data_IF_419711113877
#
_entry.id   IF_419711113877
#
_cell.length_a   1.000
_cell.length_b   1.000
_cell.length_c   1.000
_cell.angle_alpha   90.00
_cell.angle_beta   90.00
_cell.angle_gamma   90.00
#
_symmetry.space_group_name_H-M   'P 1'
#
loop_
_entity.id
_entity.type
_entity.pdbx_description
1 polymer ?
#
# COMPACT_ATOMS: atom_id res chain seq x y z
N UNK A 1 4.95 -15.80 2.12
CA UNK A 1 4.07 -14.24 2.30
C UNK A 1 3.21 -14.70 3.11
N UNK A 2 2.67 -15.66 3.54
CA UNK A 2 1.71 -16.21 4.31
C UNK A 2 2.16 -16.10 5.60
N UNK A 3 3.39 -16.56 5.85
CA UNK A 3 4.40 -17.21 7.22
C UNK A 3 4.34 -15.44 7.57
N UNK A 4 4.73 -14.69 7.09
CA UNK A 4 4.99 -13.53 7.49
C UNK A 4 3.97 -12.85 8.44
N UNK A 5 2.79 -12.74 7.73
CA UNK A 5 1.27 -11.87 7.85
C UNK A 5 0.69 -13.20 9.32
N UNK A 6 0.95 -14.37 9.08
CA UNK A 6 0.66 -14.62 10.72
C UNK A 6 1.02 -14.51 11.75
N UNK A 7 2.67 -14.66 11.60
CA UNK A 7 3.49 -14.43 12.45
C UNK A 7 3.83 -12.91 13.18
N UNK A 8 3.43 -12.25 12.32
CA UNK A 8 3.65 -10.62 12.60
C UNK A 8 1.89 -9.86 13.18
N UNK A 9 1.28 -10.16 12.05
CA UNK A 9 -0.13 -9.93 12.67
C UNK A 9 -1.44 -11.10 13.63
N UNK A 10 -1.21 -11.92 13.73
CA UNK A 10 -2.10 -13.05 14.58
C UNK A 10 -1.25 -13.63 15.41
N UNK A 11 0.30 -13.54 15.22
CA UNK A 11 1.08 -13.58 16.82
C UNK A 11 1.32 -15.30 16.74
N UNK A 12 1.67 -16.09 15.62
CA UNK A 12 1.90 -17.39 16.03
C UNK A 12 3.54 -17.72 15.92
N UNK A 13 3.86 -18.70 16.03
CA UNK A 13 5.06 -18.93 16.22
C UNK A 13 6.02 -19.57 15.00
N UNK A 14 5.03 -20.31 14.76
CA UNK A 14 5.57 -21.46 13.20
C UNK A 14 4.77 -21.41 12.54
N UNK A 15 4.60 -21.54 11.59
CA UNK A 15 4.01 -21.61 10.23
C UNK A 15 4.40 -22.66 9.37
N UNK A 16 3.67 -24.48 8.91
CA UNK A 16 3.76 -25.06 8.73
C UNK A 16 2.53 -25.35 7.14
N UNK A 17 2.60 -25.61 6.25
CA UNK A 17 2.26 -25.66 4.89
C UNK A 17 2.96 -25.65 3.70
N UNK A 18 2.37 -26.63 2.27
CA UNK A 18 2.67 -26.66 1.35
C UNK A 18 3.34 -25.15 0.80
N UNK A 19 4.32 -25.67 0.13
CA UNK A 19 4.77 -24.19 -0.58
C UNK A 19 3.98 -23.62 -2.10
N UNK A 20 4.08 -23.02 -2.44
CA UNK A 20 3.51 -22.28 -3.79
C UNK A 20 4.83 -22.88 -4.87
N UNK A 21 4.11 -23.66 -5.88
CA UNK A 21 4.90 -24.22 -7.11
C UNK A 21 5.50 -23.15 -8.06
N UNK A 22 6.94 -22.92 -8.27
CA UNK A 22 7.67 -21.87 -9.45
C UNK A 22 8.17 -23.26 -10.10
N UNK A 23 7.89 -22.43 -11.58
CA UNK A 23 8.77 -23.32 -12.76
C UNK A 23 9.48 -22.03 -13.43
N UNK A 24 10.76 -22.64 -13.34
CA UNK A 24 11.49 -21.45 -14.24
C UNK A 24 11.60 -20.07 -13.45
N UNK A 25 11.18 -19.72 -12.08
CA UNK A 25 10.89 -18.38 -11.31
C UNK A 25 9.30 -17.55 -11.84
N UNK A 26 8.62 -18.74 -12.06
CA UNK A 26 7.10 -18.06 -12.75
C UNK A 26 6.12 -19.34 -11.86
N UNK A 27 5.29 -18.33 -11.17
CA UNK A 27 4.71 -18.67 -10.08
C UNK A 27 3.70 -19.36 -10.50
N UNK A 28 3.33 -20.58 -10.45
CA UNK A 28 2.19 -21.66 -11.22
C UNK A 28 0.71 -21.04 -10.29
N UNK A 29 0.46 -20.65 -9.03
CA UNK A 29 -0.67 -20.96 -8.59
C UNK A 29 -1.23 -22.47 -8.09
N UNK A 30 -0.42 -23.51 -8.59
CA UNK A 30 -0.61 -24.93 -7.70
C UNK A 30 0.40 -24.71 -6.49
N UNK A 31 -0.39 -25.31 -5.19
CA UNK A 31 0.64 -25.98 -4.19
C UNK A 31 0.95 -27.07 -4.49
N UNK A 32 2.81 -27.12 -4.00
CA UNK A 32 3.23 -28.47 -3.94
C UNK A 32 3.17 -30.02 -3.08
N UNK A 33 1.99 -29.97 -3.34
CA UNK A 33 1.29 -31.25 -2.38
C UNK A 33 1.81 -32.31 -1.80
N UNK A 34 2.93 -32.56 -2.85
CA UNK A 34 3.85 -34.07 -2.87
C UNK A 34 5.19 -33.74 -1.41
N UNK A 35 5.31 -33.01 -1.61
CA UNK A 35 6.27 -32.34 -0.26
C UNK A 35 5.47 -31.92 0.80
N UNK A 36 4.45 -31.79 0.63
CA UNK A 36 3.77 -31.25 2.39
C UNK A 36 3.59 -32.01 3.34
N UNK A 37 3.06 -33.20 3.44
CA UNK A 37 3.34 -33.92 4.68
C UNK A 37 5.05 -34.14 4.92
N UNK A 38 6.27 -34.40 3.77
CA UNK A 38 7.57 -34.23 4.25
C UNK A 38 7.90 -33.16 4.89
N UNK A 39 7.63 -32.24 4.17
CA UNK A 39 7.94 -30.28 4.88
C UNK A 39 7.44 -30.62 6.20
N UNK A 40 6.44 -30.86 5.95
CA UNK A 40 5.67 -30.61 7.32
C UNK A 40 6.26 -31.71 8.54
N UNK A 41 6.86 -32.70 8.39
CA UNK A 41 7.34 -33.34 9.46
C UNK A 41 9.00 -32.75 9.56
N UNK A 42 9.20 -32.72 8.84
CA UNK A 42 10.54 -32.03 8.63
C UNK A 42 10.75 -30.52 9.48
N UNK A 43 9.86 -29.86 9.29
CA UNK A 43 9.54 -28.79 9.85
C UNK A 43 9.23 -28.50 11.34
N UNK A 44 8.18 -29.46 11.74
CA UNK A 44 7.53 -29.95 12.80
C UNK A 44 8.72 -30.23 13.95
N UNK A 45 9.49 -31.91 13.60
CA UNK A 45 10.80 -31.89 14.23
C UNK A 45 11.88 -30.91 14.26
N UNK A 46 12.00 -29.80 13.52
CA UNK A 46 12.72 -28.79 13.95
C UNK A 46 12.15 -27.69 14.92
N UNK A 47 11.07 -28.18 14.77
CA UNK A 47 10.66 -27.03 15.75
C UNK A 47 10.23 -27.48 17.21
N UNK A 48 9.89 -28.99 17.62
CA UNK A 48 9.38 -29.36 18.44
C UNK A 48 10.40 -30.88 19.05
N UNK A 49 11.63 -31.01 18.30
CA UNK A 49 12.21 -32.13 17.81
C UNK A 49 13.52 -31.92 19.38
N UNK A 50 13.83 -30.91 20.10
CA UNK A 50 14.27 -30.53 21.07
C UNK A 50 13.71 -31.25 22.33
N UNK A 51 12.41 -30.69 22.41
CA UNK A 51 11.63 -30.47 23.32
C UNK A 51 11.45 -32.42 23.88
N UNK A 52 11.47 -33.51 22.83
CA UNK A 52 11.28 -34.48 22.87
C UNK A 52 12.48 -35.27 23.39
N UNK A 53 13.76 -35.31 22.86
CA UNK A 53 15.07 -35.23 23.76
C UNK A 53 15.00 -35.39 25.10
N UNK A 54 14.71 -34.60 25.76
CA UNK A 54 14.71 -33.77 26.74
C UNK A 54 13.83 -34.91 28.00
N UNK A 55 12.72 -35.53 27.31
CA UNK A 55 11.65 -36.07 27.89
C UNK A 55 12.31 -37.56 27.47
N UNK A 56 12.20 -38.30 26.78
CA UNK A 56 13.84 -39.62 26.80
C UNK A 56 14.26 -39.74 27.70
N UNK A 57 14.82 -38.64 27.87
CA UNK A 57 16.24 -38.45 29.13
C UNK A 57 15.96 -38.54 30.26
N UNK A 58 14.63 -39.12 30.53
CA UNK A 58 13.96 -39.01 32.16
C UNK A 58 14.55 -38.36 32.92
N UNK A 59 14.41 -36.58 32.95
CA UNK A 59 14.85 -35.15 33.56
C UNK A 59 13.19 -34.75 33.69
N UNK A 60 13.07 -35.22 35.36
CA UNK A 60 11.83 -34.48 35.99
C UNK A 60 12.02 -32.55 35.70
N UNK A 61 10.44 -32.59 35.14
CA UNK A 61 10.37 -31.67 34.70
C UNK A 61 10.02 -30.26 36.21
N UNK A 62 11.47 -29.94 35.85
CA UNK A 62 10.75 -28.13 36.63
C UNK A 62 10.04 -27.04 35.84
N UNK A 63 8.77 -26.61 35.88
CA UNK A 63 7.59 -26.55 34.82
C UNK A 63 8.32 -25.77 33.84
N UNK A 64 8.57 -26.00 32.66
CA UNK A 64 8.82 -25.03 31.79
C UNK A 64 9.21 -25.58 30.37
N UNK A 65 8.80 -26.38 30.52
CA UNK A 65 8.41 -27.29 28.46
C UNK A 65 6.91 -25.79 27.97
N UNK A 66 7.17 -26.00 26.89
CA UNK A 66 6.60 -24.98 25.73
C UNK A 66 4.89 -26.00 25.33
N UNK A 67 4.04 -25.51 26.21
CA UNK A 67 2.92 -25.60 25.60
C UNK A 67 2.53 -25.43 24.24
N UNK A 68 2.53 -26.14 23.53
CA UNK A 68 2.36 -26.32 21.86
C UNK A 68 0.87 -26.36 21.64
N UNK A 69 0.31 -25.08 20.98
CA UNK A 69 -1.43 -25.47 19.91
C UNK A 69 -1.07 -24.84 18.79
N UNK A 70 -1.97 -26.07 18.34
CA UNK A 70 -1.88 -25.70 16.75
C UNK A 70 -3.35 -25.55 15.97
N UNK A 71 -3.39 -24.86 15.00
CA UNK A 71 -4.42 -24.96 14.18
C UNK A 71 -4.00 -25.79 13.12
N UNK A 72 -5.05 -26.89 12.22
CA UNK A 72 -4.72 -27.38 11.35
C UNK A 72 -5.91 -27.60 10.16
N UNK A 73 -4.86 -26.97 8.81
CA UNK A 73 -6.13 -27.28 8.20
C UNK A 73 -6.32 -28.44 7.31
N UNK A 74 -7.77 -28.96 7.19
CA UNK A 74 -8.17 -30.24 6.51
C UNK A 74 -7.41 -30.08 5.30
N UNK A 75 -6.57 -31.20 5.13
CA UNK A 75 -5.87 -31.29 3.85
C UNK A 75 -6.68 -31.76 2.45
N UNK A 76 -7.01 -31.73 1.69
CA UNK A 76 -7.65 -31.89 0.08
C UNK A 76 -7.33 -32.98 -0.17
N UNK A 77 -6.23 -33.89 0.34
CA UNK A 77 -6.02 -35.05 -0.47
C UNK A 77 -5.30 -35.85 0.88
N UNK A 78 -6.33 -36.65 1.41
CA UNK A 78 -5.79 -38.20 2.01
C UNK A 78 -5.20 -38.48 3.08
N UNK A 79 -4.28 -37.76 3.47
CA UNK A 79 -3.29 -37.78 4.28
C UNK A 79 -2.96 -37.15 5.26
N UNK A 80 -4.07 -37.60 6.42
CA UNK A 80 -4.52 -37.16 7.91
C UNK A 80 -3.03 -37.63 8.42
N UNK A 81 -2.40 -36.62 8.83
CA UNK A 81 -1.33 -36.59 10.04
C UNK A 81 -2.19 -37.20 11.22
N UNK A 82 -2.70 -38.04 11.48
CA UNK A 82 -3.16 -38.83 12.57
C UNK A 82 -2.59 -38.44 13.72
N UNK A 83 -2.81 -37.67 14.34
CA UNK A 83 -2.75 -37.19 15.77
C UNK A 83 -2.19 -37.77 16.69
N UNK A 84 -3.09 -39.28 16.59
CA UNK A 84 -2.78 -40.09 17.87
C UNK A 84 -1.28 -41.21 17.60
N UNK A 85 -0.97 -40.84 16.28
CA UNK A 85 0.17 -41.47 15.99
C UNK A 85 1.21 -40.75 15.45
N UNK A 86 1.48 -39.42 15.52
CA UNK A 86 2.33 -38.31 15.18
C UNK A 86 2.91 -38.35 16.31
N UNK A 87 4.52 -38.11 16.52
CA UNK A 87 5.56 -38.50 16.85
C UNK A 87 5.63 -36.68 17.70
N UNK A 88 4.95 -35.98 17.41
CA UNK A 88 4.68 -34.75 18.04
C UNK A 88 3.61 -34.19 18.40
N UNK A 89 4.39 -33.56 19.51
CA UNK A 89 3.29 -33.47 20.79
C UNK A 89 3.03 -31.84 21.08
N UNK A 90 1.41 -31.55 20.26
CA UNK A 90 0.57 -30.44 20.31
C UNK A 90 -0.69 -30.84 21.57
N UNK A 91 -0.50 -29.80 22.38
CA UNK A 91 -1.44 -30.33 23.50
C UNK A 91 -2.77 -30.17 23.03
N UNK A 92 -3.04 -29.07 22.58
CA UNK A 92 -4.29 -28.73 21.58
C UNK A 92 -4.42 -28.66 20.21
N UNK A 93 -5.71 -29.16 19.62
CA UNK A 93 -5.19 -29.10 18.22
C UNK A 93 -6.81 -28.12 17.73
N UNK A 94 -7.08 -27.32 16.78
CA UNK A 94 -8.14 -27.50 16.16
C UNK A 94 -8.67 -27.62 14.64
N UNK A 95 -9.30 -28.01 13.93
CA UNK A 95 -9.41 -28.00 12.59
C UNK A 95 -10.60 -26.93 12.49
N UNK A 96 -10.16 -26.31 11.23
CA UNK A 96 -11.35 -25.64 10.60
C UNK A 96 -12.16 -26.51 9.62
N UNK A 97 -13.08 -26.66 10.14
CA UNK A 97 -14.04 -27.74 9.06
C UNK A 97 -14.63 -26.69 7.53
N UNK A 98 -15.07 -27.51 6.37
CA UNK A 98 -15.48 -27.24 5.77
C UNK A 98 -16.92 -26.49 5.87
N UNK A 99 -17.96 -26.47 6.68
CA UNK A 99 -19.05 -25.68 7.34
C UNK A 99 -18.32 -24.34 8.30
N UNK A 100 -17.05 -24.10 8.54
CA UNK A 100 -16.21 -23.32 9.46
C UNK A 100 -15.94 -22.09 7.71
N UNK A 101 -14.75 -22.97 6.59
CA UNK A 101 -14.78 -22.39 5.62
C UNK A 101 -15.77 -21.41 5.12
N UNK A 102 -17.19 -22.23 5.00
CA UNK A 102 -18.21 -21.72 4.25
C UNK A 102 -18.94 -20.46 4.96
N UNK A 103 -18.90 -20.22 6.53
CA UNK A 103 -19.52 -19.43 7.46
C UNK A 103 -18.23 -18.20 7.73
N UNK A 104 -16.90 -18.62 7.16
CA UNK A 104 -15.74 -17.56 7.39
C UNK A 104 -16.52 -16.13 6.04
N UNK A 105 -16.53 -15.28 7.26
CA UNK A 105 -16.69 -13.41 6.73
C UNK A 105 -15.06 -12.95 6.83
N UNK A 106 -14.89 -12.16 5.32
CA UNK A 106 -13.62 -11.10 5.98
C UNK A 106 -13.58 -10.35 7.43
N UNK A 107 -12.52 -10.52 7.80
CA UNK A 107 -12.53 -8.87 8.93
C UNK A 107 -13.24 -7.65 8.66
N UNK A 108 -14.09 -7.37 9.45
CA UNK A 108 -14.38 -6.02 9.22
C UNK A 108 -13.22 -4.74 8.77
N UNK A 109 -12.94 -3.84 8.35
CA UNK A 109 -12.12 -3.30 8.13
C UNK A 109 -11.97 -2.24 9.12
N UNK A 110 -10.89 -1.73 9.75
CA UNK A 110 -10.24 -1.14 11.23
C UNK A 110 -10.50 -1.96 12.38
N UNK A 111 -9.51 -3.65 11.92
CA UNK A 111 -8.88 -3.77 13.03
C UNK A 111 -9.64 -4.66 14.22
N UNK A 112 -10.81 -4.47 14.75
CA UNK A 112 -11.74 -4.83 15.94
C UNK A 112 -12.09 -5.90 16.09
N UNK A 113 -10.88 -6.79 15.62
CA UNK A 113 -11.90 -8.90 16.19
C UNK A 113 -10.73 -9.23 16.53
N UNK A 114 -10.31 -8.41 18.04
CA UNK A 114 -9.70 -9.18 19.03
C UNK A 114 -8.06 -8.58 18.79
N UNK A 115 -7.18 -10.01 19.10
CA UNK A 115 -5.94 -9.79 18.89
C UNK A 115 -4.97 -9.69 17.62
N UNK A 116 -5.81 -9.71 16.55
CA UNK A 116 -5.60 -9.55 15.25
C UNK A 116 -4.83 -8.41 15.20
N UNK A 117 -3.72 -7.87 14.81
CA UNK A 117 -3.06 -6.50 14.59
C UNK A 117 -3.65 -6.04 13.19
N UNK A 118 -4.11 -4.98 12.63
CA UNK A 118 -4.42 -4.24 11.34
C UNK A 118 -3.56 -4.76 10.47
N UNK A 119 -3.64 -4.60 9.01
CA UNK A 119 -2.61 -4.63 8.07
C UNK A 119 -2.91 -3.22 7.23
N UNK A 120 -1.64 -2.46 7.97
CA UNK A 120 -1.90 -1.47 7.35
C UNK A 120 -0.87 -1.23 6.43
N UNK A 121 0.50 -1.89 6.36
CA UNK A 121 1.32 -1.76 5.48
C UNK A 121 1.81 -3.24 4.92
N UNK A 122 2.01 -3.39 3.84
CA UNK A 122 2.30 -4.82 3.05
C UNK A 122 2.82 -4.29 1.62
N UNK A 123 3.64 -5.16 0.72
CA UNK A 123 4.16 -5.00 -0.06
C UNK A 123 3.93 -6.11 -0.87
N UNK A 124 3.93 -6.24 -2.33
CA UNK A 124 3.81 -6.94 -3.39
C UNK A 124 2.49 -6.17 -4.17
N UNK A 125 3.03 -6.88 -6.00
CA UNK A 125 2.33 -6.68 -7.06
C UNK A 125 0.88 -7.55 -6.96
N UNK A 126 0.40 -8.25 -7.03
CA UNK A 126 -0.39 -9.26 -7.22
C UNK A 126 -1.79 -8.64 -6.39
N UNK A 127 -2.63 -8.00 -6.88
CA UNK A 127 -4.22 -7.91 -5.90
C UNK A 127 -5.10 -9.13 -5.74
N UNK A 128 -5.02 -10.14 -6.57
CA UNK A 128 -5.33 -11.74 -6.08
C UNK A 128 -4.91 -13.04 -5.77
N UNK A 129 -5.62 -13.69 -5.07
CA UNK A 129 -5.21 -14.97 -3.96
C UNK A 129 -4.42 -15.53 -5.19
N UNK A 130 -3.39 -16.19 -5.15
CA UNK A 130 -2.55 -17.80 -6.06
C UNK A 130 -2.91 -18.47 -6.28
N UNK A 131 -4.15 -18.68 -6.64
CA UNK A 131 -4.59 -19.82 -7.23
C UNK A 131 -4.51 -20.25 -9.04
N UNK A 132 -4.63 -21.47 -9.34
CA UNK A 132 -4.16 -21.79 -10.33
C UNK A 132 -5.26 -21.27 -11.44
N UNK A 133 -6.57 -20.73 -11.83
CA UNK A 133 -7.11 -20.27 -12.20
C UNK A 133 -7.03 -18.64 -12.73
N UNK A 134 -6.60 -17.91 -10.97
CA UNK A 134 -5.89 -16.77 -11.45
C UNK A 134 -4.42 -16.13 -11.73
N UNK A 135 -3.66 -17.24 -11.82
CA UNK A 135 -2.71 -17.36 -12.56
C UNK A 135 -2.84 -17.33 -14.26
N UNK A 136 -3.55 -18.39 -14.62
CA UNK A 136 -3.79 -18.99 -15.62
C UNK A 136 -4.75 -17.62 -16.37
N UNK A 137 -5.22 -16.92 -16.30
CA UNK A 137 -5.54 -15.66 -16.33
C UNK A 137 -5.29 -14.45 -16.52
N UNK A 138 -4.08 -14.10 -15.19
CA UNK A 138 -3.09 -13.18 -15.28
C UNK A 138 -2.27 -13.59 -16.21
N UNK A 139 -1.70 -14.74 -16.92
CA UNK A 139 -0.36 -14.55 -17.60
C UNK A 139 -1.35 -14.60 -19.25
N UNK A 140 -2.65 -15.24 -19.50
CA UNK A 140 -3.43 -15.14 -20.77
C UNK A 140 -3.81 -13.37 -21.13
N UNK A 141 -3.80 -13.12 -19.88
CA UNK A 141 -3.95 -11.30 -20.33
C UNK A 141 -2.67 -10.50 -20.14
N UNK A 142 -1.91 -10.82 -19.78
CA UNK A 142 -0.02 -10.15 -19.75
C UNK A 142 -0.01 -9.29 -21.10
N UNK A 143 -0.12 -10.31 -21.97
CA UNK A 143 0.29 -9.62 -23.61
C UNK A 143 -0.24 -8.47 -23.81
N UNK A 144 -2.00 -8.86 -23.53
CA UNK A 144 -2.89 -7.50 -23.82
C UNK A 144 -2.69 -6.57 -22.58
N UNK A 145 -2.58 -6.39 -21.36
CA UNK A 145 -2.07 -5.68 -20.39
C UNK A 145 -1.33 -4.81 -20.73
N UNK A 146 -0.34 -5.48 -21.13
CA UNK A 146 1.44 -4.46 -21.63
C UNK A 146 0.93 -3.42 -22.31
N UNK A 147 0.24 -3.95 -23.46
CA UNK A 147 -0.24 -3.03 -25.02
C UNK A 147 -1.16 -1.78 -24.13
N UNK A 148 -2.65 -2.25 -23.25
CA UNK A 148 -3.05 -1.34 -22.77
C UNK A 148 -2.70 -0.77 -21.69
N UNK A 149 -1.80 -0.94 -21.33
CA UNK A 149 -1.14 -0.17 -20.19
C UNK A 149 -0.60 1.18 -20.95
N UNK A 150 0.38 0.48 -21.95
CA UNK A 150 1.12 1.61 -23.17
C UNK A 150 0.42 2.67 -23.45
N UNK A 151 -0.82 2.01 -24.21
CA UNK A 151 -1.72 2.89 -24.40
C UNK A 151 -2.18 4.07 -23.70
N UNK A 152 -2.97 3.64 -22.43
CA UNK A 152 -2.97 4.76 -21.38
C UNK A 152 -2.03 5.30 -21.16
N UNK A 153 -0.77 5.14 -20.87
CA UNK A 153 0.30 5.92 -20.33
C UNK A 153 0.38 7.00 -21.41
N UNK A 154 0.62 7.02 -22.83
CA UNK A 154 0.83 7.68 -23.92
C UNK A 154 -0.09 8.54 -24.14
N UNK A 155 -1.68 8.46 -24.00
CA UNK A 155 -2.98 9.47 -23.63
C UNK A 155 -2.88 10.08 -22.98
N UNK A 156 -2.32 9.55 -21.01
CA UNK A 156 -2.23 10.26 -20.34
C UNK A 156 -0.87 11.27 -20.23
N UNK A 157 0.07 11.22 -21.03
CA UNK A 157 1.35 12.05 -21.27
C UNK A 157 1.23 13.13 -22.75
N UNK A 158 0.16 12.53 -23.85
CA UNK A 158 0.23 13.55 -25.15
C UNK A 158 -1.51 13.83 -24.93
N UNK A 159 -2.48 13.54 -24.45
CA UNK A 159 -3.62 13.83 -25.05
C UNK A 159 -4.14 15.03 -23.76
N UNK A 160 -4.86 16.01 -24.77
CA UNK A 160 -5.52 16.72 -23.39
C UNK A 160 -6.64 16.17 -22.55
N UNK A 161 -6.76 17.02 -20.83
CA UNK A 161 -7.35 16.57 -20.50
C UNK A 161 -9.03 15.79 -20.46
N UNK A 162 -9.79 16.22 -21.36
CA UNK A 162 -10.67 15.14 -21.26
C UNK A 162 -10.69 13.88 -22.76
N UNK A 163 -9.75 14.27 -23.39
CA UNK A 163 -9.66 13.10 -24.50
C UNK A 163 -9.10 11.85 -23.74
N UNK A 164 -7.60 12.24 -22.79
CA UNK A 164 -7.28 11.32 -21.78
C UNK A 164 -8.49 10.38 -21.22
N UNK A 165 -9.87 11.38 -20.35
CA UNK A 165 -10.81 10.71 -19.85
C UNK A 165 -11.57 9.84 -20.64
N UNK A 166 -11.51 9.70 -21.75
CA UNK A 166 -12.33 9.17 -22.90
C UNK A 166 -11.53 7.82 -23.01
N UNK A 167 -10.28 7.88 -23.34
CA UNK A 167 -9.25 7.21 -23.88
C UNK A 167 -9.50 5.74 -22.59
N UNK A 168 -9.02 6.39 -21.48
CA UNK A 168 -8.89 5.90 -20.57
C UNK A 168 -10.14 4.96 -20.26
N UNK A 169 -11.38 5.83 -20.11
CA UNK A 169 -12.75 5.14 -19.85
C UNK A 169 -12.79 4.08 -20.73
N UNK A 170 -12.59 4.37 -22.25
CA UNK A 170 -13.17 2.97 -23.50
C UNK A 170 -11.82 1.95 -23.21
N UNK A 171 -10.67 2.25 -22.69
CA UNK A 171 -9.77 1.34 -21.93
C UNK A 171 -10.01 0.68 -20.95
N UNK A 172 -11.12 1.07 -20.45
CA UNK A 172 -11.39 -0.02 -18.69
C UNK A 172 -11.30 0.83 -17.43
N UNK A 173 -10.76 2.30 -18.08
CA UNK A 173 -10.32 3.07 -16.23
C UNK A 173 -11.73 3.70 -15.92
N UNK A 174 -11.67 3.29 -14.81
CA UNK A 174 -13.45 3.68 -14.18
C UNK A 174 -13.08 4.99 -13.37
N UNK A 175 -13.53 6.43 -13.67
CA UNK A 175 -13.24 7.99 -13.20
C UNK A 175 -14.76 7.98 -12.27
N UNK A 176 -14.48 8.37 -10.83
CA UNK A 176 -15.75 8.85 -9.93
C UNK A 176 -15.11 10.01 -9.43
N UNK A 177 -15.55 10.93 -10.34
CA UNK A 177 -15.46 12.22 -9.53
C UNK A 177 -16.40 12.93 -9.00
N UNK A 178 -16.28 12.84 -7.33
CA UNK A 178 -17.51 13.37 -6.93
C UNK A 178 -17.32 15.02 -6.24
N UNK A 179 -18.38 15.61 -7.37
CA UNK A 179 -18.44 16.89 -7.00
C UNK A 179 -18.82 17.20 -5.67
N UNK A 180 -18.13 17.55 -4.48
CA UNK A 180 -18.43 19.14 -3.57
C UNK A 180 -19.08 19.92 -3.61
N UNK A 181 -19.95 20.28 -3.57
CA UNK A 181 -21.32 21.49 -3.62
C UNK A 181 -20.43 22.79 -3.99
N UNK A 182 -19.24 22.63 -3.38
CA UNK A 182 -18.31 24.25 -3.56
C UNK A 182 -17.52 23.92 -5.01
N UNK A 183 -17.29 22.79 -5.63
CA UNK A 183 -16.27 22.70 -6.88
C UNK A 183 -17.18 23.63 -7.95
N UNK A 184 -18.10 24.66 -7.67
CA UNK A 184 -18.40 25.23 -8.90
C UNK A 184 -18.17 27.06 -8.01
N UNK A 185 -17.81 27.14 -6.45
CA UNK A 185 -17.16 28.06 -6.56
C UNK A 185 -16.02 28.68 -6.48
N UNK A 186 -15.36 27.73 -7.07
CA UNK A 186 -13.61 27.65 -7.62
C UNK A 186 -13.45 28.87 -8.58
N UNK A 187 -14.70 29.02 -9.18
CA UNK A 187 -14.71 30.11 -10.39
C UNK A 187 -14.36 31.87 -9.45
N UNK A 188 -14.21 31.76 -7.95
CA UNK A 188 -14.97 33.07 -7.92
C UNK A 188 -13.25 33.92 -6.88
N UNK A 189 -12.22 33.38 -6.72
CA UNK A 189 -11.17 33.50 -6.21
C UNK A 189 -9.94 34.95 -6.96
N UNK A 190 -10.57 35.67 -6.21
CA UNK A 190 -10.18 37.65 -6.44
C UNK A 190 -8.67 37.65 -5.74
N UNK A 191 -7.56 36.84 -5.55
CA UNK A 191 -6.54 36.67 -5.00
C UNK A 191 -5.18 36.49 -5.63
N UNK A 192 -3.96 37.52 -6.35
CA UNK A 192 -3.22 36.78 -7.38
C UNK A 192 -2.11 35.54 -6.83
N UNK A 193 -2.64 34.93 -6.33
CA UNK A 193 -1.87 33.48 -5.70
C UNK A 193 -2.37 32.19 -6.14
N UNK A 194 -1.56 31.02 -5.94
CA UNK A 194 -2.37 29.33 -6.64
C UNK A 194 -3.38 29.46 -5.27
N UNK A 195 -4.06 28.25 -5.58
CA UNK A 195 -4.35 27.36 -5.30
C UNK A 195 -3.94 25.93 -4.37
N UNK A 196 -3.86 25.74 -2.86
CA UNK A 196 -3.11 24.59 -2.30
C UNK A 196 -4.11 23.50 -1.60
N UNK A 197 -3.91 22.30 -2.96
CA UNK A 197 -4.58 20.69 -2.42
C UNK A 197 -4.00 19.80 -1.80
N UNK A 198 -4.42 19.31 -1.25
CA UNK A 198 -3.60 18.34 -0.29
C UNK A 198 -4.78 17.25 -0.96
N UNK A 199 -3.87 16.09 -0.99
CA UNK A 199 -4.34 15.05 -1.09
C UNK A 199 -3.82 13.56 -0.23
N UNK A 200 -4.58 12.78 -0.03
CA UNK A 200 -4.16 11.27 0.18
C UNK A 200 -2.99 10.69 -0.26
N UNK A 201 -2.58 9.61 -0.32
CA UNK A 201 -1.58 9.14 -0.91
C UNK A 201 -2.12 7.29 -1.83
N UNK A 202 -2.71 7.17 -2.77
CA UNK A 202 -2.84 5.79 -3.53
C UNK A 202 -1.47 5.21 -4.21
N UNK A 203 -1.18 5.82 -5.07
CA UNK A 203 -0.35 5.44 -5.73
C UNK A 203 0.36 6.92 -6.93
N UNK A 204 1.16 6.78 -7.39
CA UNK A 204 2.06 8.05 -8.27
C UNK A 204 1.45 8.90 -9.04
N UNK A 205 -0.02 8.28 -9.71
CA UNK A 205 -0.67 8.79 -10.21
C UNK A 205 -2.01 10.09 -10.09
N UNK A 206 -1.87 9.88 -8.30
CA UNK A 206 -2.63 11.19 -7.50
C UNK A 206 -2.31 12.33 -7.81
N UNK A 207 -1.24 12.61 -8.27
CA UNK A 207 -1.27 14.19 -8.30
C UNK A 207 -1.77 15.04 -9.84
N UNK A 208 -1.58 13.87 -10.91
CA UNK A 208 -2.29 13.83 -12.26
C UNK A 208 -3.48 13.61 -12.23
N UNK A 209 -4.03 12.65 -11.43
CA UNK A 209 -5.65 12.27 -11.73
C UNK A 209 -6.52 14.05 -11.03
N UNK A 210 -5.51 14.47 -10.04
CA UNK A 210 -5.92 15.90 -9.62
C UNK A 210 -5.78 17.15 -10.43
N UNK A 211 -4.79 17.10 -11.32
CA UNK A 211 -4.77 17.99 -12.20
C UNK A 211 -5.71 17.58 -13.31
N UNK A 212 -6.03 16.43 -13.57
CA UNK A 212 -7.44 16.14 -15.25
C UNK A 212 -8.21 16.67 -14.29
N UNK A 213 -8.75 15.94 -13.17
CA UNK A 213 -10.12 16.22 -12.63
C UNK A 213 -10.20 17.48 -12.35
N UNK A 214 -9.67 18.74 -11.89
CA UNK A 214 -9.56 19.99 -12.56
C UNK A 214 -9.24 20.21 -13.97
N UNK A 215 -9.07 20.05 -14.95
CA UNK A 215 -8.85 20.37 -16.14
C UNK A 215 -7.82 21.76 -16.04
N UNK A 216 -6.82 21.49 -15.52
CA UNK A 216 -5.89 22.61 -15.06
C UNK A 216 -4.69 22.68 -14.94
N UNK A 217 -3.11 22.66 -15.18
CA UNK A 217 -2.25 22.58 -15.20
C UNK A 217 -2.02 22.95 -13.89
N UNK A 218 -1.30 21.63 -12.60
CA UNK A 218 -1.14 22.33 -11.09
C UNK A 218 0.38 21.68 -11.48
N UNK A 219 0.65 22.02 -10.53
CA UNK A 219 2.38 21.42 -9.76
C UNK A 219 2.61 20.99 -8.35
N UNK A 220 3.10 19.78 -9.10
CA UNK A 220 3.13 18.55 -7.62
C UNK A 220 4.52 18.74 -6.89
N UNK A 221 4.45 18.53 -5.60
CA UNK A 221 6.11 18.02 -4.76
C UNK A 221 5.51 16.66 -4.35
N UNK A 222 6.74 16.21 -4.47
CA UNK A 222 7.04 14.66 -4.47
C UNK A 222 8.85 14.46 -3.74
N UNK A 223 8.79 13.62 -2.53
CA UNK A 223 9.53 13.06 -2.10
C UNK A 223 10.73 12.40 -2.48
N UNK A 224 10.43 11.69 -3.72
CA UNK A 224 11.27 10.18 -3.93
C UNK A 224 11.24 10.35 -5.62
N UNK A 225 10.96 10.83 -6.23
CA UNK A 225 11.09 10.61 -7.80
C UNK A 225 12.12 11.08 -8.28
N UNK A 226 13.09 10.47 -8.99
CA UNK A 226 14.01 10.17 -9.76
C UNK A 226 14.35 11.32 -10.82
N UNK A 227 15.13 11.81 -11.26
CA UNK A 227 15.33 13.03 -12.23
C UNK A 227 14.67 12.47 -13.81
N UNK A 228 14.97 11.19 -13.92
CA UNK A 228 14.43 10.64 -14.96
C UNK A 228 12.73 10.58 -14.94
N UNK A 229 12.49 10.49 -13.86
CA UNK A 229 10.90 10.18 -13.37
C UNK A 229 10.37 12.15 -13.64
N UNK A 230 10.76 12.82 -12.76
CA UNK A 230 10.47 14.27 -13.45
C UNK A 230 10.46 14.58 -14.39
N UNK A 231 11.83 14.17 -15.70
CA UNK A 231 11.60 14.77 -16.91
C UNK A 231 10.83 14.40 -18.16
N UNK A 232 9.91 13.07 -17.54
CA UNK A 232 8.93 12.53 -18.06
C UNK A 232 7.50 12.67 -17.64
N UNK A 233 7.34 13.13 -16.58
CA UNK A 233 6.27 13.82 -15.76
C UNK A 233 5.31 14.52 -16.65
N UNK A 234 3.56 14.23 -16.90
CA UNK A 234 2.82 14.64 -17.61
C UNK A 234 2.53 16.15 -17.22
N UNK A 235 2.66 16.01 -15.86
CA UNK A 235 2.45 17.43 -14.60
C UNK A 235 3.93 17.83 -14.16
N UNK A 236 4.03 19.13 -14.32
CA UNK A 236 5.60 19.79 -13.16
C UNK A 236 5.57 19.01 -12.13
N UNK A 237 6.26 18.75 -11.68
CA UNK A 237 6.77 18.19 -10.31
C UNK A 237 8.18 18.75 -9.87
N UNK A 238 7.88 19.18 -8.34
CA UNK A 238 9.14 19.65 -7.63
C UNK A 238 9.21 18.85 -6.68
N UNK A 239 11.01 18.97 -6.50
CA UNK A 239 11.18 17.68 -5.40
C UNK A 239 11.61 18.12 -4.36
N UNK A 240 11.10 17.71 -3.28
CA UNK A 240 11.23 18.26 -1.93
C UNK A 240 12.86 17.48 -1.40
N UNK A 241 13.62 18.42 -0.76
CA UNK A 241 14.62 18.08 -0.11
C UNK A 241 15.32 17.44 1.66
N UNK A 242 14.27 17.49 2.27
CA UNK A 242 14.03 16.96 3.18
C UNK A 242 14.59 17.31 4.37
N UNK A 243 14.53 18.77 3.94
CA UNK A 243 14.81 20.08 4.54
C UNK A 243 14.09 21.08 4.95
N UNK A 244 13.57 21.01 5.91
CA UNK A 244 12.09 21.22 6.50
C UNK A 244 11.97 23.01 5.81
N UNK A 245 12.86 23.62 5.95
CA UNK A 245 12.88 25.02 5.86
C UNK A 245 13.00 25.84 4.27
N UNK A 246 14.15 24.73 3.79
CA UNK A 246 14.42 24.83 2.32
C UNK A 246 12.71 24.10 1.68
N UNK A 247 12.54 23.61 2.00
CA UNK A 247 11.14 23.07 1.23
C UNK A 247 10.14 23.99 1.47
N UNK A 248 9.86 24.12 2.75
CA UNK A 248 8.98 25.16 3.11
C UNK A 248 8.82 26.29 1.88
N UNK A 249 9.81 27.29 1.61
CA UNK A 249 10.14 28.31 0.85
C UNK A 249 10.12 27.74 -0.12
N UNK A 250 10.69 26.54 -0.92
CA UNK A 250 10.08 26.40 -2.31
C UNK A 250 8.91 26.37 -2.60
N UNK A 251 8.35 25.13 -1.38
CA UNK A 251 6.68 25.53 -1.39
C UNK A 251 6.05 26.49 -1.60
N UNK A 252 5.88 27.82 -0.59
CA UNK A 252 5.57 29.05 -0.81
C UNK A 252 6.17 29.65 -2.49
N UNK A 253 7.08 29.37 -2.96
CA UNK A 253 7.39 29.93 -4.47
C UNK A 253 6.57 29.46 -5.28
N UNK A 254 6.31 28.00 -5.28
CA UNK A 254 5.81 27.29 -6.52
C UNK A 254 4.20 27.79 -6.22
N UNK A 255 3.37 27.82 -5.17
CA UNK A 255 1.96 28.71 -4.86
C UNK A 255 2.05 29.80 -5.42
N UNK A 256 2.99 30.75 -5.08
CA UNK A 256 2.63 32.18 -5.47
C UNK A 256 2.70 31.68 -7.05
N UNK A 257 3.29 31.29 -8.18
CA UNK A 257 3.16 31.04 -9.00
C UNK A 257 2.10 30.17 -9.19
N UNK A 258 1.61 29.40 -9.30
CA UNK A 258 0.20 28.59 -9.65
C UNK A 258 -0.05 27.86 -8.49
N UNK A 259 -1.21 26.91 -8.98
CA UNK A 259 -2.00 25.68 -8.01
C UNK A 259 -0.86 24.70 -7.43
N UNK A 260 -0.64 24.20 -6.96
CA UNK A 260 0.02 23.44 -5.90
C UNK A 260 -0.34 22.18 -5.16
N UNK A 261 -0.15 21.08 -5.75
CA UNK A 261 -0.40 19.69 -4.97
C UNK A 261 0.66 19.17 -4.16
N UNK A 262 -0.27 18.65 -3.06
CA UNK A 262 0.77 18.00 -2.02
C UNK A 262 0.14 16.80 -1.47
N UNK A 263 0.71 15.65 -1.53
CA UNK A 263 0.41 14.11 -0.59
C UNK A 263 1.18 14.46 0.80
N UNK A 264 0.81 14.79 2.10
CA UNK A 264 1.29 14.80 3.23
C UNK A 264 1.97 13.79 3.79
N UNK A 265 1.27 12.66 3.45
CA UNK A 265 1.84 11.23 4.03
C UNK A 265 3.09 10.69 3.46
N UNK A 266 3.71 11.25 1.75
CA UNK A 266 5.20 11.28 1.94
C UNK A 266 5.16 9.56 1.29
N UNK A 267 3.82 8.72 1.45
CA UNK A 267 4.15 7.84 0.64
C UNK A 267 2.71 7.03 0.59
N UNK A 268 3.08 6.18 -0.55
CA UNK A 268 1.86 5.37 -0.81
C UNK A 268 0.92 4.71 -0.09
N UNK A 269 0.04 4.61 0.29
CA UNK A 269 -1.22 3.69 1.36
C UNK A 269 -2.41 3.31 0.64
N UNK A 270 -1.87 1.65 0.26
CA UNK A 270 -3.25 0.96 -0.16
C UNK A 270 -4.23 0.29 0.21
N UNK A 271 -3.98 0.47 1.78
CA UNK A 271 -5.18 -0.06 2.42
C UNK A 271 -6.12 1.16 2.99
N UNK A 272 -7.48 0.72 3.61
CA UNK A 272 -8.51 1.80 4.56
C UNK A 272 -7.51 2.96 5.15
N UNK A 273 -6.81 2.76 5.21
CA UNK A 273 -5.56 4.05 6.28
C UNK A 273 -5.58 4.88 5.94
N UNK A 274 -5.17 6.14 6.85
CA UNK A 274 -4.13 7.53 6.10
C UNK A 274 -3.38 7.36 6.68
N UNK A 275 -2.13 7.67 6.35
CA UNK A 275 -1.01 7.75 7.21
C UNK A 275 -0.75 9.55 8.02
N UNK A 276 -0.23 9.76 9.15
CA UNK A 276 -0.07 11.07 9.49
C UNK A 276 1.05 11.92 8.77
N UNK A 277 -0.32 13.11 8.08
CA UNK A 277 -0.11 14.14 7.59
C UNK A 277 1.27 14.77 7.82
N UNK A 278 2.14 15.42 6.97
CA UNK A 278 2.95 16.41 7.71
C UNK A 278 2.80 17.79 7.58
N UNK A 279 2.79 18.51 8.51
CA UNK A 279 2.59 20.06 8.98
C UNK A 279 3.00 20.81 7.67
N UNK A 280 3.98 20.41 7.35
CA UNK A 280 5.24 21.94 6.15
C UNK A 280 4.04 22.40 5.58
N UNK A 281 2.77 21.60 4.39
CA UNK A 281 1.68 22.79 3.78
C UNK A 281 0.96 23.54 4.31
N UNK A 282 1.09 23.77 5.82
CA UNK A 282 -0.26 23.99 6.81
C UNK A 282 0.47 25.17 7.09
N UNK A 283 2.45 25.09 6.79
CA UNK A 283 3.16 25.99 7.29
C UNK A 283 2.90 27.25 6.52
N UNK A 284 2.48 27.14 4.76
CA UNK A 284 2.31 28.09 3.79
C UNK A 284 1.35 28.92 4.22
N UNK A 285 0.72 29.38 5.48
CA UNK A 285 -0.26 30.06 5.86
C UNK A 285 -1.74 30.52 4.66
N UNK A 286 -1.76 29.63 3.47
CA UNK A 286 -2.72 29.39 2.89
C UNK A 286 -4.14 28.56 3.07
N UNK A 287 -4.92 28.73 2.90
CA UNK A 287 -6.44 28.20 2.82
C UNK A 287 -5.88 26.69 2.02
N UNK A 288 -6.65 25.88 2.28
CA UNK A 288 -6.30 24.67 1.99
C UNK A 288 -7.29 24.07 1.17
N UNK A 289 -7.21 23.13 0.24
CA UNK A 289 -8.59 22.36 -0.75
C UNK A 289 -7.92 21.12 -0.60
N UNK A 290 -8.85 19.86 0.34
CA UNK A 290 -8.50 18.99 0.40
C UNK A 290 -9.13 17.98 -0.95
N UNK A 291 -8.37 17.23 -1.11
CA UNK A 291 -9.01 16.00 -1.95
C UNK A 291 -8.69 14.73 -1.87
N UNK A 292 -9.80 13.70 -1.32
CA UNK A 292 -9.85 12.64 -1.07
C UNK A 292 -9.81 11.27 -2.39
N UNK A 293 -8.98 10.89 -2.38
CA UNK A 293 -8.51 9.67 -3.30
C UNK A 293 -8.44 8.56 -2.78
N UNK A 294 -9.25 7.47 -3.90
CA UNK A 294 -9.68 6.74 -3.72
C UNK A 294 -9.13 5.42 -5.04
N UNK A 295 -8.83 3.96 -4.82
CA UNK A 295 -8.62 3.50 -5.91
C UNK A 295 -8.83 2.29 -5.59
N UNK A 296 -9.43 1.40 -6.70
CA UNK A 296 -9.88 -0.07 -6.84
C UNK A 296 -8.50 -0.89 -8.22
N UNK A 297 -7.93 -1.70 -7.71
CA UNK A 297 -7.31 -2.41 -9.38
C UNK A 297 -7.92 -3.93 -8.93
N UNK A 298 -7.46 -4.89 -9.94
CA UNK A 298 -8.66 -5.88 -9.67
C UNK A 298 -7.13 -6.76 -10.26
N UNK A 299 -5.82 -7.31 -10.90
CA UNK A 299 -4.58 -7.76 -11.15
C UNK A 299 -3.65 -7.14 -10.42
N UNK A 300 -3.71 -5.90 -10.37
CA UNK A 300 -1.93 -5.39 -9.87
C UNK A 300 -2.14 -3.97 -9.28
N UNK A 301 -1.66 -4.07 -8.40
CA UNK A 301 -1.20 -3.24 -7.04
C UNK A 301 0.14 -2.33 -7.71
N UNK A 302 -0.08 -0.69 -8.18
CA UNK A 302 0.69 0.23 -8.84
C UNK A 302 1.43 1.02 -7.87
N UNK A 303 1.87 0.19 -6.58
CA UNK A 303 2.66 0.52 -5.53
C UNK A 303 3.76 0.27 -5.19
N UNK A 304 5.15 -0.49 -5.57
CA UNK A 304 6.51 -0.57 -4.39
C UNK A 304 6.88 -0.12 -3.33
N UNK A 305 7.49 -0.52 -2.42
CA UNK A 305 8.28 -0.07 -1.36
C UNK A 305 9.94 -0.26 -2.05
N UNK A 306 10.39 -0.75 -2.88
CA UNK A 306 11.55 -1.24 -3.92
C UNK A 306 11.78 0.31 -4.44
N UNK A 307 12.93 1.17 -4.20
CA UNK A 307 12.78 2.32 -4.86
C UNK A 307 13.22 2.20 -6.52
N UNK A 308 13.92 1.23 -6.88
CA UNK A 308 14.64 0.93 -8.31
C UNK A 308 13.08 -0.04 -8.85
N UNK A 309 12.16 -0.41 -8.43
CA UNK A 309 11.01 -0.73 -9.41
C UNK A 309 10.07 0.17 -9.37
N UNK A 310 10.19 1.67 -8.48
CA UNK A 310 8.70 2.40 -8.59
C UNK A 310 8.39 3.08 -9.75
N UNK A 311 8.95 2.99 -10.42
CA UNK A 311 9.06 4.01 -11.91
C UNK A 311 8.30 2.85 -12.80
N UNK A 312 7.94 1.35 -12.29
CA UNK A 312 6.90 0.93 -12.86
C UNK A 312 5.34 1.23 -11.93
N UNK A 313 5.23 1.63 -10.83
CA UNK A 313 3.93 2.02 -10.45
C UNK A 313 3.39 2.15 -11.56
N UNK A 314 3.15 3.48 -12.31
CA UNK A 314 2.11 3.92 -13.05
C UNK A 314 1.94 2.38 -14.13
N UNK A 315 2.95 1.84 -14.46
CA UNK A 315 2.71 0.58 -15.69
C UNK A 315 2.19 -0.46 -15.04
N UNK A 316 1.79 -0.95 -14.16
CA UNK A 316 1.32 -2.24 -13.35
C UNK A 316 0.20 -1.63 -12.75
N UNK A 317 0.05 -0.28 -12.19
CA UNK A 317 -1.67 0.33 -12.26
C UNK A 317 -2.41 0.73 -13.73
N UNK A 318 -2.07 0.53 -14.13
CA UNK A 318 -2.46 1.20 -15.75
C UNK A 318 -2.79 -0.29 -16.56
N UNK A 319 -1.84 -1.25 -16.03
CA UNK A 319 -2.51 -2.80 -16.82
C UNK A 319 -3.48 -3.36 -16.09
N UNK A 320 -3.52 -2.99 -15.33
CA UNK A 320 -5.55 -3.50 -14.37
C UNK A 320 -6.63 -3.38 -15.99
N UNK A 321 -6.94 -4.18 -16.22
CA UNK A 321 -8.19 -4.42 -17.08
C UNK A 321 -9.46 -3.59 -16.19
N UNK A 322 -9.84 -3.34 -15.00
CA UNK A 322 -10.83 -2.46 -14.42
C UNK A 322 -10.03 -1.85 -13.84
N UNK A 323 -9.09 -0.81 -13.81
CA UNK A 323 -8.53 -0.15 -12.61
C UNK A 323 -9.96 1.08 -11.99
N UNK A 324 -10.25 1.78 -10.93
CA UNK A 324 -11.10 2.50 -10.28
C UNK A 324 -10.24 3.68 -9.85
N UNK A 325 -10.66 5.33 -10.29
CA UNK A 325 -10.29 6.24 -9.34
C UNK A 325 -11.02 7.26 -8.71
N UNK A 326 -11.62 7.17 -8.00
CA UNK A 326 -12.59 7.82 -6.90
C UNK A 326 -12.01 9.05 -6.51
N UNK A 327 -12.19 10.52 -6.73
CA UNK A 327 -11.72 11.62 -6.85
C UNK A 327 -12.98 12.62 -5.73
N UNK A 328 -12.73 13.39 -5.09
CA UNK A 328 -13.82 14.26 -4.18
C UNK A 328 -12.85 15.12 -3.68
N UNK A 329 -13.38 16.29 -4.08
CA UNK A 329 -13.12 18.26 -4.05
C UNK A 329 -13.76 18.45 -2.46
N UNK A 330 -13.35 18.30 -0.88
CA UNK A 330 -13.91 18.95 -0.01
C UNK A 330 -14.13 19.84 0.00
N UNK A 331 -14.77 20.45 1.10
CA UNK A 331 -14.49 22.34 1.80
C UNK A 331 -13.31 22.42 1.89
N UNK A 332 -13.73 23.79 1.77
CA UNK A 332 -11.98 24.19 2.08
C UNK A 332 -11.65 24.27 3.56
N UNK A 333 -10.21 23.47 4.22
CA UNK A 333 -9.87 24.06 5.48
C UNK A 333 -9.44 25.99 5.35
N UNK A 334 -9.58 26.91 6.37
CA UNK A 334 -8.95 28.08 6.40
C UNK A 334 -7.51 27.45 7.08
N UNK A 335 -7.15 28.67 6.45
CA UNK A 335 -5.29 28.87 7.25
C UNK A 335 -5.42 28.95 8.34
N UNK A 336 -4.88 28.80 9.17
CA UNK A 336 -4.49 28.90 10.92
C UNK A 336 -4.40 30.81 10.98
N UNK A 337 -5.37 30.88 11.60
CA UNK A 337 -5.78 32.63 11.97
C UNK A 337 -4.50 33.60 12.02
N UNK A 338 -4.74 34.85 11.33
CA UNK A 338 -3.22 35.30 11.61
C UNK A 338 -2.39 36.03 12.78
N UNK A 339 -1.05 35.43 12.81
CA UNK A 339 -0.82 35.34 14.32
C UNK A 339 0.33 34.85 14.46
N UNK A 340 1.25 34.45 13.54
CA UNK A 340 2.57 33.42 13.09
C UNK A 340 2.29 32.42 13.26
N UNK A 341 2.02 31.33 12.21
CA UNK A 341 2.35 30.19 11.92
C UNK A 341 3.12 29.10 12.91
N UNK A 342 2.55 29.02 14.77
CA UNK A 342 3.31 28.08 15.40
C UNK A 342 3.30 27.05 14.99
N UNK A 343 4.17 26.17 15.17
CA UNK A 343 4.49 24.51 15.07
C UNK A 343 2.88 24.03 15.54
N UNK A 344 2.36 24.51 16.86
CA UNK A 344 1.07 23.64 16.91
C UNK A 344 0.13 24.24 15.97
N UNK A 345 -0.21 25.09 15.66
CA UNK A 345 -1.21 25.54 14.60
C UNK A 345 -1.56 24.73 13.19
N UNK A 346 -0.51 24.77 12.73
CA UNK A 346 -0.02 24.00 11.44
C UNK A 346 -0.23 22.09 11.53
N UNK A 347 0.09 21.84 12.81
CA UNK A 347 -0.28 20.47 13.30
C UNK A 347 -1.93 20.55 13.15
N UNK A 348 -2.29 21.64 14.30
CA UNK A 348 -3.56 21.33 13.63
C UNK A 348 -4.78 21.21 13.17
N UNK A 349 -4.26 22.58 11.38
CA UNK A 349 -4.63 22.11 10.41
C UNK A 349 -4.39 21.02 9.60
N UNK A 350 -3.53 20.22 10.26
CA UNK A 350 -2.92 19.05 9.03
C UNK A 350 -3.81 17.90 9.53
N UNK A 351 -3.62 17.70 10.64
CA UNK A 351 -4.98 16.79 11.28
C UNK A 351 -6.10 17.03 11.34
N UNK A 352 -6.83 18.08 11.41
CA UNK A 352 -8.26 18.49 10.78
C UNK A 352 -8.30 18.38 8.94
N UNK A 353 -7.65 18.47 8.33
CA UNK A 353 -7.46 18.16 6.48
C UNK A 353 -7.60 16.24 6.93
N UNK A 354 -6.53 15.50 7.35
CA UNK A 354 -6.39 14.23 7.65
C UNK A 354 -7.86 13.59 8.06
N UNK A 355 -8.48 14.35 9.06
CA UNK A 355 -9.96 13.86 9.47
C UNK A 355 -10.80 14.05 8.64
N UNK A 356 -11.18 14.86 7.49
CA UNK A 356 -11.89 15.42 6.50
C UNK A 356 -11.69 14.69 5.54
N UNK A 357 -10.69 13.84 5.21
CA UNK A 357 -9.90 13.00 4.40
C UNK A 357 -10.53 11.64 4.67
N UNK A 358 -10.49 11.28 5.66
CA UNK A 358 -10.55 9.90 6.03
C UNK A 358 -12.28 9.73 6.79
N UNK A 359 -12.89 11.26 7.09
CA UNK A 359 -14.35 10.58 6.92
C UNK A 359 -15.03 11.06 5.45
N UNK A 360 -14.56 11.58 4.81
CA UNK A 360 -15.03 11.43 2.93
C UNK A 360 -14.81 10.09 2.59
N UNK A 361 -13.64 9.21 2.87
CA UNK A 361 -13.49 7.88 2.19
C UNK A 361 -13.97 7.07 3.14
N UNK A 362 -14.24 7.15 4.54
CA UNK A 362 -14.39 6.24 5.56
C UNK A 362 -13.17 5.36 5.93
N UNK A 363 -11.40 6.01 5.71
CA UNK A 363 -10.89 5.38 6.11
C UNK A 363 -10.29 5.63 7.85
N UNK A 364 -9.65 4.71 8.05
CA UNK A 364 -9.05 5.16 9.17
C UNK A 364 -8.11 5.70 9.72
N UNK A 365 -7.95 7.01 10.65
CA UNK A 365 -6.67 7.47 10.86
C UNK A 365 -5.69 6.75 11.96
N UNK A 366 -4.23 6.60 11.01
CA UNK A 366 -2.92 6.51 11.48
C UNK A 366 -2.01 7.86 12.20
N UNK A 367 -0.88 7.44 13.14
CA UNK A 367 -0.16 8.02 13.47
C UNK A 367 0.83 7.48 12.80
N UNK A 368 1.15 6.40 11.96
CA UNK A 368 2.22 5.98 11.37
C UNK A 368 2.53 6.93 10.44
N UNK A 369 3.92 6.45 9.95
CA UNK A 369 4.46 7.82 9.09
C UNK A 369 5.41 6.40 7.98
N UNK A 370 6.03 7.89 6.78
CA UNK A 370 6.52 7.12 5.93
C UNK A 370 8.04 6.23 6.59
N UNK A 371 8.50 6.65 7.74
CA UNK A 371 9.77 6.51 8.50
C UNK A 371 9.00 4.59 8.91
N UNK A 372 8.09 4.77 9.17
CA UNK A 372 7.17 3.37 10.49
C UNK A 372 6.84 2.21 8.78
N UNK A 373 6.38 2.61 7.92
CA UNK A 373 6.15 1.93 6.48
C UNK A 373 7.45 1.30 5.83
N UNK A 374 8.72 2.47 5.93
CA UNK A 374 9.59 1.80 5.08
C UNK A 374 10.83 0.67 6.01
N UNK A 375 10.65 1.00 7.44
CA UNK A 375 11.33 0.25 8.53
C UNK A 375 10.22 -1.21 8.86
N UNK A 376 9.05 -0.96 8.09
CA UNK A 376 8.49 -2.24 8.75
C UNK A 376 8.72 -3.38 7.15
N UNK A 377 8.72 -2.73 6.16
CA UNK A 377 8.81 -3.29 4.69
C UNK A 377 10.23 -3.75 4.16
N UNK A 378 11.07 -3.03 4.87
CA UNK A 378 12.34 -3.02 3.83
C UNK A 378 13.74 -2.27 4.74
N UNK A 379 13.23 -2.84 6.36
CA UNK A 379 14.45 -2.47 7.61
C UNK A 379 15.01 -1.60 7.54
N UNK A 380 14.69 -0.20 6.42
CA UNK A 380 15.40 0.77 6.60
C UNK A 380 14.17 2.31 6.31
N UNK A 381 15.13 3.04 6.70
CA UNK A 381 14.37 4.45 6.87
C UNK A 381 13.57 4.97 5.50
N UNK A 382 13.74 4.36 4.33
CA UNK A 382 13.45 4.78 2.96
C UNK A 382 14.49 5.60 2.96
N UNK A 383 15.41 5.90 2.79
CA UNK A 383 17.16 6.56 2.42
C UNK A 383 17.67 5.58 1.68
N UNK A 384 18.30 5.42 0.43
CA UNK A 384 18.89 4.50 -0.11
C UNK A 384 20.38 5.21 -0.33
N UNK A 385 21.34 4.55 0.31
CA UNK A 385 22.48 5.00 0.79
C UNK A 385 23.21 5.00 -0.98
N UNK A 386 23.76 5.93 -1.31
CA UNK A 386 24.46 6.30 -2.90
C UNK A 386 24.90 4.83 -2.72
N UNK A 387 25.52 4.03 -3.44
CA UNK A 387 25.73 2.74 -3.53
C UNK A 387 27.10 3.14 -3.67
N UNK A 388 28.22 2.58 -2.70
CA UNK A 388 29.61 2.61 -3.01
C UNK A 388 30.18 2.37 -4.41
N UNK A 389 31.09 3.16 -4.74
CA UNK A 389 31.94 2.90 -6.14
C UNK A 389 32.14 1.29 -5.94
N UNK A 390 32.36 0.94 -6.78
CA UNK A 390 33.36 -0.48 -6.89
C UNK A 390 34.31 0.29 -6.76
N UNK A 391 35.21 -0.27 -5.71
CA UNK A 391 37.23 -0.09 -5.78
C UNK A 391 37.35 -1.32 -6.70
N UNK A 392 38.06 -0.91 -8.08
CA UNK A 392 38.48 -1.31 -8.92
C UNK A 392 39.81 -2.40 -8.16
N UNK A 393 39.60 -3.56 -7.77
CA UNK A 393 40.91 -4.69 -7.82
C UNK A 393 42.03 -3.92 -9.19
N UNK A 394 43.01 -3.67 -8.62
CA UNK A 394 44.55 -3.25 -9.38
C UNK A 394 44.58 -5.01 -9.39
#
# INVERSE_FOLDING_TARGET
>A
MLEGFLREHVGVDAVVGPELRSVAGVVTGMMDEADAVRVAAMRLRALLGDEMMAEEEGKDHAAGGGDAVGLVGEGRSGGTVHYILSRFYCKETFTATEADKRRWRPLPPGGKCGAVKPLVFHDGRLAFPPTPSAALAMYAYLPFGVAIAVSRIVALSLLPYRVMFLVGALTGVHYRLVAGRDAAAAKGGRGGGGRLYVCNHRTLLDPIVVATALGKPVTAVTYSLSRVSEMIAPIRTARLTRDREKDRRNMAALLARGDLVVCPEGTTCREGYLLRFSPLFAELGADVNPVALDTGVDMFHGTSTMPATKWMDPFYFMMNPKPSYRVEFLPRAPAAEDGGVGRGDSIRVANGVQRQIGEALGFELTGMTRKDKYMMLAGNEGVVAAAAPIKASN
#
